data_IF_675302900319
#
_entry.id   IF_675302900319
#
_cell.length_a   1.000
_cell.length_b   1.000
_cell.length_c   1.000
_cell.angle_alpha   90.00
_cell.angle_beta   90.00
_cell.angle_gamma   90.00
#
_symmetry.space_group_name_H-M   'P 1'
#
loop_
_entity.id
_entity.type
_entity.pdbx_description
1 polymer ?
#
# COMPACT_ATOMS: atom_id res chain seq x y z
N UNK A 1 9.95 12.99 -6.56
CA UNK A 1 8.83 12.69 -6.55
C UNK A 1 9.45 11.14 -7.39
N UNK A 2 9.56 9.69 -6.90
CA UNK A 2 9.75 8.52 -7.75
C UNK A 2 8.68 8.51 -8.27
N UNK A 3 8.79 8.44 -9.66
CA UNK A 3 7.96 7.95 -10.73
C UNK A 3 7.75 5.86 -10.30
N UNK A 4 6.43 5.84 -10.16
CA UNK A 4 6.69 4.04 -9.81
C UNK A 4 6.53 3.23 -11.15
N UNK A 5 7.85 2.19 -11.46
CA UNK A 5 7.38 1.50 -12.79
C UNK A 5 5.74 1.27 -12.93
N UNK A 6 5.30 0.62 -13.88
CA UNK A 6 4.79 0.11 -14.77
C UNK A 6 4.44 -0.66 -15.58
N UNK A 7 4.14 -1.89 -15.52
CA UNK A 7 3.86 -3.35 -16.73
C UNK A 7 2.80 -3.19 -17.56
N UNK A 8 2.96 -3.06 -18.95
CA UNK A 8 2.21 -2.69 -19.62
C UNK A 8 1.73 -4.53 -20.59
N UNK A 9 0.12 -4.37 -19.83
CA UNK A 9 0.07 -6.08 -20.67
C UNK A 9 -1.21 -6.14 -21.32
N UNK A 10 -1.61 -6.94 -22.55
CA UNK A 10 -2.22 -6.85 -23.20
C UNK A 10 -3.56 -8.04 -22.96
N UNK A 11 -4.79 -7.67 -22.60
CA UNK A 11 -5.82 -8.73 -22.43
C UNK A 11 -5.70 -9.73 -23.31
N UNK A 12 -5.79 -11.10 -23.32
CA UNK A 12 -5.80 -12.05 -24.00
C UNK A 12 -6.84 -12.28 -24.36
N UNK A 13 -8.29 -11.64 -23.88
CA UNK A 13 -9.90 -11.84 -24.99
C UNK A 13 -9.86 -11.07 -25.79
N UNK A 14 -9.46 -9.80 -25.19
CA UNK A 14 -10.14 -8.36 -25.97
C UNK A 14 -8.95 -7.68 -26.89
N UNK A 15 -7.61 -7.73 -26.84
CA UNK A 15 -6.63 -7.60 -26.95
C UNK A 15 -6.45 -5.65 -26.18
N UNK A 16 -7.41 -5.44 -25.26
CA UNK A 16 -7.05 -4.08 -24.90
C UNK A 16 -5.69 -4.22 -23.88
N UNK A 17 -4.93 -3.03 -23.73
CA UNK A 17 -4.01 -2.87 -23.16
C UNK A 17 -4.36 -2.78 -21.67
N UNK A 18 -3.74 -2.81 -20.72
CA UNK A 18 -4.00 -3.12 -19.28
C UNK A 18 -2.61 -2.58 -18.55
N UNK A 19 -2.04 -1.14 -17.86
CA UNK A 19 -1.25 -0.49 -17.64
C UNK A 19 -1.13 -0.79 -15.58
N UNK A 20 -0.10 -1.42 -15.34
CA UNK A 20 -0.37 -1.82 -13.62
C UNK A 20 0.56 -1.29 -13.22
N UNK A 21 0.56 -0.73 -12.06
CA UNK A 21 1.66 -0.42 -11.13
C UNK A 21 2.54 -1.91 -10.56
N UNK A 22 4.03 -1.69 -10.97
CA UNK A 22 4.35 -3.07 -10.47
C UNK A 22 4.40 -3.56 -9.04
N UNK A 23 4.34 -2.33 -8.06
CA UNK A 23 4.28 -2.51 -6.95
C UNK A 23 3.05 -3.23 -6.40
N UNK A 24 2.52 -3.34 -7.55
CA UNK A 24 0.80 -4.07 -6.91
C UNK A 24 1.23 -5.92 -7.56
N UNK A 25 1.79 -6.13 -8.00
CA UNK A 25 1.77 -7.36 -8.64
C UNK A 25 2.15 -8.76 -7.83
N UNK A 26 1.87 -9.62 -7.45
CA UNK A 26 2.29 -10.79 -7.01
C UNK A 26 2.06 -11.51 -7.72
N UNK A 27 3.15 -13.11 -7.47
CA UNK A 27 3.29 -13.98 -7.95
C UNK A 27 2.24 -14.81 -7.87
N UNK A 28 1.65 -15.77 -9.09
CA UNK A 28 0.52 -16.40 -8.99
C UNK A 28 -0.89 -15.70 -9.13
N UNK A 29 -0.91 -14.19 -9.53
CA UNK A 29 -2.15 -13.21 -9.79
C UNK A 29 -2.42 -13.24 -10.83
N UNK A 30 -3.64 -13.25 -10.54
CA UNK A 30 -4.60 -13.03 -11.93
C UNK A 30 -4.86 -11.48 -11.71
N UNK A 31 -5.42 -10.69 -12.94
CA UNK A 31 -5.70 -9.64 -12.74
C UNK A 31 -7.27 -9.17 -13.86
N UNK A 32 -7.82 -8.66 -13.08
CA UNK A 32 -9.09 -8.50 -14.35
C UNK A 32 -9.15 -7.61 -14.81
N UNK A 33 -9.41 -7.78 -16.66
CA UNK A 33 -9.24 -6.88 -17.67
C UNK A 33 -10.26 -5.53 -17.43
N UNK A 34 -10.04 -4.28 -17.52
CA UNK A 34 -11.39 -3.52 -16.93
C UNK A 34 -12.55 -3.59 -18.31
N UNK A 35 -12.37 -4.43 -19.61
CA UNK A 35 -13.01 -4.07 -20.66
C UNK A 35 -13.72 -5.21 -20.62
N UNK A 36 -13.26 -6.19 -20.32
CA UNK A 36 -14.05 -7.39 -21.04
C UNK A 36 -14.23 -8.07 -19.85
N UNK A 37 -14.01 -7.08 -18.52
CA UNK A 37 -13.82 -8.64 -17.07
C UNK A 37 -13.02 -9.78 -17.25
N UNK A 38 -12.45 -10.12 -18.30
CA UNK A 38 -11.66 -11.22 -18.21
C UNK A 38 -10.67 -11.47 -17.47
N UNK A 39 -10.08 -12.50 -16.62
CA UNK A 39 -8.88 -12.69 -15.64
C UNK A 39 -7.43 -12.94 -16.86
N UNK A 40 -6.96 -12.26 -16.17
CA UNK A 40 -5.24 -11.75 -17.41
C UNK A 40 -4.27 -12.53 -15.79
N UNK A 41 -3.83 -13.78 -16.89
CA UNK A 41 -2.91 -14.12 -15.65
C UNK A 41 -1.75 -13.66 -15.67
N UNK A 42 -0.59 -13.68 -15.02
CA UNK A 42 0.75 -13.34 -15.23
C UNK A 42 1.51 -14.19 -15.25
N UNK A 43 2.33 -14.41 -16.37
CA UNK A 43 3.04 -15.70 -16.82
C UNK A 43 4.44 -15.41 -16.57
N UNK A 44 4.75 -16.06 -15.47
CA UNK A 44 6.15 -15.93 -14.72
C UNK A 44 7.09 -16.34 -15.41
N UNK A 45 7.00 -17.49 -16.71
CA UNK A 45 7.42 -17.68 -17.31
C UNK A 45 7.80 -16.81 -18.60
N UNK A 46 7.42 -15.58 -18.56
CA UNK A 46 7.75 -14.31 -19.35
C UNK A 46 8.88 -13.27 -18.71
N UNK A 47 9.72 -13.16 -19.74
CA UNK A 47 11.04 -12.18 -18.92
C UNK A 47 10.30 -10.91 -18.18
N UNK A 48 9.64 -10.46 -18.64
CA UNK A 48 9.35 -9.07 -18.53
C UNK A 48 8.53 -9.01 -16.90
N UNK A 49 7.75 -9.76 -17.20
CA UNK A 49 6.09 -10.18 -16.00
C UNK A 49 7.54 -10.94 -14.57
N UNK A 50 8.75 -11.70 -15.25
CA UNK A 50 9.18 -12.16 -13.64
C UNK A 50 10.26 -11.13 -13.46
N UNK A 51 10.45 -10.09 -14.25
CA UNK A 51 11.11 -8.95 -13.75
C UNK A 51 10.77 -8.08 -13.20
N UNK A 52 9.46 -7.86 -13.29
CA UNK A 52 8.12 -6.94 -12.62
C UNK A 52 8.23 -7.31 -11.38
N UNK A 53 8.24 -8.51 -11.24
CA UNK A 53 7.67 -9.55 -10.26
C UNK A 53 8.38 -9.45 -9.07
N UNK A 54 10.59 -9.11 -9.56
CA UNK A 54 11.29 -9.25 -8.42
C UNK A 54 11.42 -7.73 -7.90
N UNK A 55 11.06 -6.83 -9.10
CA UNK A 55 10.72 -5.28 -8.98
C UNK A 55 9.93 -5.26 -7.70
N UNK A 56 8.48 -5.47 -7.77
CA UNK A 56 7.78 -5.23 -6.79
C UNK A 56 7.61 -6.48 -5.93
N UNK A 57 8.81 -7.11 -5.64
CA UNK A 57 9.52 -7.96 -4.41
C UNK A 57 9.74 -6.99 -3.38
N UNK A 58 11.47 -5.97 -4.02
CA UNK A 58 11.88 -5.77 -4.09
C UNK A 58 11.42 -3.99 -3.38
N UNK A 59 10.15 -3.18 -3.96
CA UNK A 59 9.48 -2.41 -3.26
C UNK A 59 9.04 -2.85 -2.09
N UNK A 60 8.34 -3.70 -1.64
CA UNK A 60 7.42 -4.33 -0.82
C UNK A 60 8.64 -4.51 0.58
N UNK A 61 9.59 -5.31 -0.06
CA UNK A 61 10.92 -5.29 0.81
C UNK A 61 11.14 -4.01 1.67
N UNK A 62 11.74 -2.80 0.84
CA UNK A 62 11.95 -1.78 1.08
C UNK A 62 10.36 -0.76 2.13
N UNK A 63 9.59 -1.19 1.67
CA UNK A 63 8.45 -0.09 2.56
C UNK A 63 7.86 -1.01 3.68
N UNK A 64 8.23 -2.22 3.58
CA UNK A 64 8.30 -3.04 5.13
C UNK A 64 9.70 -2.53 5.87
N UNK A 65 10.70 -2.59 5.36
CA UNK A 65 11.96 -1.78 6.28
C UNK A 65 11.30 -0.75 6.93
N UNK A 66 11.02 0.58 5.57
CA UNK A 66 10.73 1.70 6.40
C UNK A 66 9.93 1.40 7.25
N UNK A 67 8.60 0.89 7.02
CA UNK A 67 7.27 1.17 7.78
C UNK A 67 8.17 0.45 9.18
N UNK A 68 8.87 -0.26 8.97
CA UNK A 68 9.49 -0.97 10.47
C UNK A 68 10.66 0.03 11.39
N UNK A 69 11.29 0.61 10.46
CA UNK A 69 11.90 1.85 11.08
C UNK A 69 11.43 3.08 11.30
N UNK A 70 10.07 3.39 10.92
CA UNK A 70 9.26 4.16 11.50
C UNK A 70 9.02 3.92 12.98
N UNK A 71 7.91 2.53 13.27
CA UNK A 71 7.59 1.74 13.96
C UNK A 71 8.57 2.04 14.94
N UNK A 72 9.38 1.46 14.70
CA UNK A 72 10.93 1.34 16.25
C UNK A 72 11.48 2.63 16.40
N UNK A 73 11.30 3.54 15.59
CA UNK A 73 11.78 5.12 16.11
C UNK A 73 10.23 5.75 16.65
N UNK A 74 9.33 5.27 16.12
CA UNK A 74 7.96 5.64 17.17
C UNK A 74 7.88 5.15 18.56
N UNK A 75 8.45 3.48 18.98
CA UNK A 75 8.69 2.89 19.88
C UNK A 75 9.74 3.71 21.11
N UNK A 76 11.21 3.91 20.05
CA UNK A 76 12.12 4.40 21.08
C UNK A 76 11.74 5.82 21.54
N UNK A 77 10.64 6.51 20.63
CA UNK A 77 10.31 7.77 20.92
C UNK A 77 9.20 7.71 22.12
N UNK A 78 8.36 6.86 22.48
CA UNK A 78 7.95 6.58 23.38
C UNK A 78 8.10 6.07 25.02
N UNK A 79 9.72 5.50 24.52
CA UNK A 79 10.31 4.98 26.13
C UNK A 79 11.11 6.16 26.28
N UNK A 80 11.22 7.54 25.87
CA UNK A 80 11.85 8.61 25.82
C UNK A 80 10.77 9.32 26.43
N UNK A 81 9.49 9.58 26.51
CA UNK A 81 8.54 10.15 27.15
C UNK A 81 8.44 9.35 28.68
N UNK A 82 9.24 9.16 29.55
CA UNK A 82 9.01 8.96 30.52
C UNK A 82 8.39 9.98 31.17
N UNK A 83 6.68 9.42 32.14
CA UNK A 83 6.52 10.55 32.93
C UNK A 83 7.39 10.98 34.54
N UNK A 84 7.75 11.89 35.02
CA UNK A 84 9.03 12.51 36.27
C UNK A 84 7.56 11.51 37.24
N UNK A 85 8.46 10.44 37.62
CA UNK A 85 7.94 9.69 38.97
C UNK A 85 7.46 8.40 38.36
N UNK A 86 7.37 7.87 36.94
CA UNK A 86 6.35 6.35 36.89
C UNK A 86 8.03 5.62 36.36
N UNK A 87 7.60 4.46 36.35
CA UNK A 87 8.56 3.07 36.08
C UNK A 87 8.31 2.70 34.84
N UNK A 88 6.99 2.98 34.36
CA UNK A 88 6.14 2.55 33.31
C UNK A 88 6.38 3.73 31.85
N UNK A 89 7.14 2.93 30.91
CA UNK A 89 6.79 3.60 29.66
C UNK A 89 5.32 3.93 29.06
N UNK A 90 5.04 5.16 28.71
CA UNK A 90 4.04 5.86 28.41
C UNK A 90 2.53 5.15 28.15
N UNK A 91 1.63 5.02 28.68
CA UNK A 91 0.19 4.63 28.62
C UNK A 91 0.11 4.82 27.07
N UNK A 92 -0.19 3.95 26.29
CA UNK A 92 -1.09 3.59 24.99
C UNK A 92 -2.19 5.21 25.36
N UNK A 93 -1.82 6.05 24.31
CA UNK A 93 -2.54 7.10 23.95
C UNK A 93 -3.76 6.47 23.73
N UNK A 94 -4.84 6.59 24.57
CA UNK A 94 -6.24 5.43 24.39
C UNK A 94 -6.30 5.05 22.70
N UNK A 95 -5.71 4.01 22.19
CA UNK A 95 -5.70 3.21 20.98
C UNK A 95 -7.30 3.47 20.74
N UNK A 96 -8.65 4.07 20.96
CA UNK A 96 -9.73 4.31 20.88
C UNK A 96 -10.17 5.60 20.65
N UNK A 97 -9.09 6.76 21.24
CA UNK A 97 -9.41 8.39 20.97
C UNK A 97 -8.27 8.51 19.43
N UNK A 98 -7.51 7.72 19.08
CA UNK A 98 -6.61 7.51 18.64
C UNK A 98 -7.26 7.10 16.86
N UNK A 99 -8.07 6.09 17.08
CA UNK A 99 -9.06 5.36 15.95
C UNK A 99 -10.53 6.35 16.08
N UNK A 100 -10.41 7.04 16.88
CA UNK A 100 -11.91 8.00 16.63
C UNK A 100 -11.22 9.69 16.54
N UNK A 101 -10.01 9.93 16.02
CA UNK A 101 -9.98 10.76 15.20
C UNK A 101 -9.61 10.42 14.02
N UNK A 102 -9.04 9.35 13.65
CA UNK A 102 -9.03 8.87 12.25
C UNK A 102 -10.06 8.61 11.59
N UNK A 103 -11.29 8.10 12.44
CA UNK A 103 -12.79 7.94 12.32
C UNK A 103 -13.48 9.25 11.49
N UNK A 104 -13.02 10.35 12.08
CA UNK A 104 -13.49 11.56 11.95
C UNK A 104 -13.04 12.23 10.91
N UNK A 105 -11.73 11.85 10.82
CA UNK A 105 -10.80 11.97 9.19
C UNK A 105 -11.50 11.47 8.38
N UNK A 106 -11.54 10.45 8.11
CA UNK A 106 -12.07 9.52 6.92
C UNK A 106 -13.31 10.57 6.66
N UNK A 107 -14.25 10.25 7.38
CA UNK A 107 -15.63 11.22 7.32
C UNK A 107 -15.82 12.28 6.43
N UNK A 108 -14.66 12.76 7.20
CA UNK A 108 -14.39 14.08 6.16
C UNK A 108 -14.07 14.28 5.04
N UNK A 109 -13.24 13.39 4.62
CA UNK A 109 -12.27 12.82 2.98
C UNK A 109 -13.58 12.27 2.53
N UNK A 110 -14.55 11.04 2.90
CA UNK A 110 -15.66 10.85 2.02
C UNK A 110 -16.67 11.88 1.99
N UNK A 111 -17.03 13.00 2.94
CA UNK A 111 -17.81 14.15 2.59
C UNK A 111 -17.17 15.05 1.35
N UNK A 112 -15.91 15.09 1.29
CA UNK A 112 -15.38 15.89 0.29
C UNK A 112 -15.28 15.38 -1.14
N UNK A 113 -15.09 13.78 -1.35
CA UNK A 113 -15.06 12.80 -2.33
C UNK A 113 -16.59 12.26 -2.83
N UNK A 114 -17.44 13.37 -2.08
CA UNK A 114 -18.97 12.52 -2.50
C UNK A 114 -19.78 13.97 -2.72
N UNK A 115 -19.06 15.07 -2.88
CA UNK A 115 -19.54 16.34 -3.00
C UNK A 115 -19.75 16.46 -4.49
N UNK A 116 -20.30 16.47 -5.45
CA UNK A 116 -20.27 16.32 -7.04
C UNK A 116 -19.31 18.08 -7.36
N UNK A 117 -18.59 17.85 -7.70
CA UNK A 117 -17.87 19.11 -8.44
C UNK A 117 -18.92 20.14 -9.15
N UNK A 118 -19.02 20.82 -8.93
CA UNK A 118 -19.62 21.80 -9.56
C UNK A 118 -18.87 22.62 -10.22
#
# INVERSE_FOLDING_TARGET
MSATPFLSLSCPHCLTRVNLPVRRLRPGGCLPCPDCASAIFLDEQDPEIAQALVEARQMRAERRRERNALRDAWRDQGDRWRLPGGDRPMPDADIPDLLAGLDRLMGRLDQLLASPSR
#
